data_IF_297598073219
#
_entry.id   IF_297598073219
#
_cell.length_a   1.000
_cell.length_b   1.000
_cell.length_c   1.000
_cell.angle_alpha   90.00
_cell.angle_beta   90.00
_cell.angle_gamma   90.00
#
_symmetry.space_group_name_H-M   'P 1'
#
loop_
_entity.id
_entity.type
_entity.pdbx_description
1 polymer ?
#
# COMPACT_ATOMS: atom_id res chain seq x y z
N UNK A 1 12.86 42.23 -7.13
CA UNK A 1 13.13 41.41 -5.81
C UNK A 1 11.92 40.72 -5.77
N UNK A 2 12.24 39.25 -5.59
CA UNK A 2 10.83 38.64 -5.81
C UNK A 2 9.84 38.44 -4.76
N UNK A 3 8.76 38.26 -5.25
CA UNK A 3 7.73 37.98 -4.27
C UNK A 3 6.36 37.51 -5.13
N UNK A 4 6.86 36.77 -5.71
CA UNK A 4 5.70 36.02 -6.23
C UNK A 4 5.44 34.62 -6.64
N UNK A 5 4.75 33.07 -6.15
CA UNK A 5 3.96 32.06 -6.46
C UNK A 5 4.46 31.25 -5.47
N UNK A 6 3.56 31.18 -3.99
CA UNK A 6 3.05 30.08 -2.83
C UNK A 6 1.39 30.18 -2.49
N UNK A 7 1.11 30.12 -4.10
CA UNK A 7 -1.13 30.00 -3.78
C UNK A 7 -1.11 29.18 -4.93
N UNK A 8 -1.48 27.51 -4.91
CA UNK A 8 -2.44 26.79 -5.54
C UNK A 8 -1.71 24.88 -5.09
N UNK A 9 -2.57 24.88 -4.48
CA UNK A 9 -3.27 23.64 -4.15
C UNK A 9 -4.06 23.35 -2.60
N UNK A 10 -5.38 24.41 -3.30
CA UNK A 10 -6.50 24.15 -2.59
C UNK A 10 -7.02 22.65 -3.71
N UNK A 11 -6.78 21.33 -3.28
CA UNK A 11 -7.21 20.15 -3.41
C UNK A 11 -8.96 20.58 -2.80
N UNK A 12 -9.94 20.64 -3.70
CA UNK A 12 -11.30 20.61 -3.64
C UNK A 12 -11.67 19.24 -2.34
N UNK A 13 -11.97 20.06 -1.20
CA UNK A 13 -12.79 19.95 -0.02
C UNK A 13 -14.24 18.94 -0.15
N UNK A 14 -13.71 17.25 -0.09
CA UNK A 14 -14.85 16.57 0.00
C UNK A 14 -14.66 15.66 1.36
N UNK A 15 -13.34 16.05 2.26
CA UNK A 15 -13.06 15.55 3.40
C UNK A 15 -13.36 16.43 4.82
N UNK A 16 -13.82 17.39 4.36
CA UNK A 16 -14.19 18.39 5.74
C UNK A 16 -15.39 17.99 6.59
N UNK A 17 -16.03 16.87 6.40
CA UNK A 17 -17.51 16.61 7.12
C UNK A 17 -17.05 15.82 8.14
N UNK A 18 -15.59 15.01 8.05
CA UNK A 18 -15.37 13.50 8.71
C UNK A 18 -14.42 14.08 9.77
N UNK A 19 -15.00 14.49 10.92
CA UNK A 19 -14.04 15.43 12.27
C UNK A 19 -15.13 14.59 13.33
N UNK A 20 -16.30 14.22 13.49
CA UNK A 20 -16.89 13.82 14.76
C UNK A 20 -17.91 12.51 15.20
N UNK A 21 -18.43 12.42 14.20
CA UNK A 21 -19.09 10.93 13.99
C UNK A 21 -18.77 10.15 13.50
N UNK A 22 -18.18 9.50 12.89
CA UNK A 22 -17.24 8.60 12.08
C UNK A 22 -16.35 8.36 13.35
N UNK A 23 -15.31 9.44 13.95
CA UNK A 23 -14.54 9.02 14.66
C UNK A 23 -14.68 8.31 16.24
N UNK A 24 -15.77 8.76 16.73
CA UNK A 24 -16.57 8.11 18.26
C UNK A 24 -17.20 6.94 17.77
N UNK A 25 -17.57 6.75 16.57
CA UNK A 25 -18.32 5.36 16.21
C UNK A 25 -17.23 4.25 16.11
N UNK A 26 -15.60 4.64 15.13
CA UNK A 26 -14.53 3.83 14.84
C UNK A 26 -14.03 3.36 16.40
N UNK A 27 -14.09 4.37 17.23
CA UNK A 27 -13.76 4.57 18.53
C UNK A 27 -14.11 3.12 19.40
N UNK A 28 -15.54 3.37 19.49
CA UNK A 28 -16.52 2.70 20.51
C UNK A 28 -16.86 0.84 19.43
N UNK A 29 -16.63 0.75 18.54
CA UNK A 29 -16.38 -0.34 17.77
C UNK A 29 -14.82 -0.94 17.95
N UNK A 30 -13.45 -0.07 18.26
CA UNK A 30 -12.10 -0.36 18.27
C UNK A 30 -12.73 -0.81 19.82
N UNK A 31 -13.07 -0.57 21.12
CA UNK A 31 -13.03 -0.63 22.26
C UNK A 31 -14.33 -1.91 22.58
N UNK A 32 -15.35 -2.35 21.68
CA UNK A 32 -15.79 -3.28 21.67
C UNK A 32 -15.44 -4.45 21.31
N UNK A 33 -14.49 -4.76 20.23
CA UNK A 33 -13.56 -5.75 19.71
C UNK A 33 -12.54 -5.69 20.59
N UNK A 34 -11.83 -4.70 21.63
CA UNK A 34 -10.81 -4.88 22.38
C UNK A 34 -11.76 -5.30 23.80
N UNK A 35 -12.99 -5.35 23.73
CA UNK A 35 -13.68 -5.91 24.77
C UNK A 35 -14.15 -7.49 24.61
N UNK A 36 -13.85 -7.97 23.25
CA UNK A 36 -14.38 -9.34 22.61
C UNK A 36 -12.81 -10.40 22.72
N UNK A 37 -11.75 -9.56 22.86
CA UNK A 37 -10.43 -10.40 22.69
C UNK A 37 -10.19 -11.23 23.75
N UNK A 38 -9.00 -12.25 23.39
CA UNK A 38 -8.90 -13.49 24.74
C UNK A 38 -8.86 -12.81 26.07
N UNK A 39 -9.23 -13.32 27.15
CA UNK A 39 -9.39 -13.38 28.27
C UNK A 39 -8.29 -12.57 28.67
N UNK A 40 -8.30 -11.22 29.58
CA UNK A 40 -7.44 -10.87 30.58
C UNK A 40 -5.94 -11.56 31.26
N UNK A 41 -5.09 -11.13 31.37
CA UNK A 41 -4.01 -11.59 32.12
C UNK A 41 -4.52 -12.45 33.33
N UNK A 42 -5.47 -12.41 33.77
CA UNK A 42 -6.22 -12.59 35.32
C UNK A 42 -6.99 -13.60 34.67
N UNK A 43 -7.78 -13.93 33.86
CA UNK A 43 -8.12 -14.97 33.67
C UNK A 43 -7.82 -16.20 32.59
N UNK A 44 -6.49 -15.89 31.91
CA UNK A 44 -5.84 -17.18 31.59
C UNK A 44 -4.92 -18.17 32.90
N UNK A 45 -5.37 -18.95 33.07
CA UNK A 45 -4.76 -20.01 34.25
C UNK A 45 -3.20 -20.32 33.39
N UNK A 46 -2.75 -19.71 34.06
CA UNK A 46 -0.84 -20.18 34.03
C UNK A 46 -0.54 -21.44 34.46
N UNK A 47 -0.13 -22.55 33.96
CA UNK A 47 0.43 -23.53 34.54
C UNK A 47 1.76 -23.48 34.74
N UNK A 48 2.30 -24.47 35.29
CA UNK A 48 3.68 -24.67 36.09
C UNK A 48 5.00 -25.90 35.80
N UNK A 49 5.81 -25.90 36.00
CA UNK A 49 6.62 -24.87 35.28
C UNK A 49 7.94 -25.26 34.69
N UNK A 50 8.59 -24.67 34.28
CA UNK A 50 9.83 -24.37 32.92
C UNK A 50 10.12 -22.99 33.24
N UNK A 51 11.93 -23.07 33.46
CA UNK A 51 12.73 -21.96 33.42
C UNK A 51 12.73 -20.73 32.48
N UNK A 52 11.26 -20.49 31.96
CA UNK A 52 11.21 -19.47 30.80
C UNK A 52 10.95 -18.09 31.69
N UNK A 53 11.65 -17.34 30.28
CA UNK A 53 11.37 -15.33 31.03
C UNK A 53 10.01 -15.45 31.07
N UNK A 54 9.59 -15.63 30.49
CA UNK A 54 7.76 -15.35 30.94
C UNK A 54 6.87 -15.80 32.16
N UNK A 55 7.67 -16.89 32.80
CA UNK A 55 7.69 -17.42 34.04
C UNK A 55 7.91 -16.47 35.32
N UNK A 56 9.24 -15.92 35.16
CA UNK A 56 9.62 -15.20 36.01
C UNK A 56 8.80 -14.11 36.34
N UNK A 57 8.90 -13.49 34.62
CA UNK A 57 7.48 -11.97 34.87
C UNK A 57 6.35 -12.57 35.50
N UNK A 58 5.85 -13.47 35.54
CA UNK A 58 4.59 -14.16 35.76
C UNK A 58 4.16 -13.88 37.19
N UNK A 59 5.66 -14.31 37.96
CA UNK A 59 5.52 -14.51 39.65
C UNK A 59 5.74 -12.96 39.87
N UNK A 60 6.96 -11.91 39.17
CA UNK A 60 6.60 -10.52 39.48
C UNK A 60 5.33 -9.98 39.61
N UNK A 61 4.61 -10.45 38.35
CA UNK A 61 2.96 -9.30 38.22
C UNK A 61 2.44 -10.02 39.87
N UNK A 62 2.87 -11.51 40.34
CA UNK A 62 1.38 -12.15 41.40
C UNK A 62 2.00 -11.20 42.77
N UNK A 63 3.67 -10.72 42.67
CA UNK A 63 4.14 -10.46 44.13
C UNK A 63 3.34 -9.18 43.81
N UNK A 64 3.82 -8.17 42.70
CA UNK A 64 3.04 -6.84 42.28
C UNK A 64 1.57 -6.85 42.50
N UNK A 65 0.70 -7.68 42.20
CA UNK A 65 -0.67 -7.55 42.54
C UNK A 65 -1.00 -7.56 43.93
N UNK A 66 -0.06 -8.61 44.92
CA UNK A 66 -0.29 -8.77 46.07
C UNK A 66 0.00 -7.30 47.27
N UNK A 67 1.20 -6.81 46.39
CA UNK A 67 1.59 -5.90 47.14
C UNK A 67 0.78 -4.39 47.25
N UNK A 68 0.46 -4.44 46.10
CA UNK A 68 0.45 -2.73 45.17
C UNK A 68 -1.28 -2.75 44.85
N UNK A 69 -2.16 -3.88 45.01
CA UNK A 69 -3.00 -4.14 44.00
C UNK A 69 -3.28 -4.19 42.47
N UNK A 70 -4.27 -4.30 41.58
CA UNK A 70 -4.79 -4.88 40.02
C UNK A 70 -4.20 -3.51 39.25
N UNK A 71 -4.17 -2.32 39.85
CA UNK A 71 -3.94 -1.25 39.32
C UNK A 71 -2.93 -0.45 39.16
N UNK A 72 -1.68 -0.61 40.11
CA UNK A 72 -0.63 -0.22 40.39
C UNK A 72 0.30 0.14 39.21
N UNK A 73 0.82 1.27 39.01
CA UNK A 73 1.74 1.52 37.80
C UNK A 73 2.79 0.63 37.03
N UNK A 74 3.04 0.13 38.39
CA UNK A 74 4.40 -1.21 37.98
C UNK A 74 3.84 -2.06 36.86
N UNK A 75 2.37 -2.83 36.72
CA UNK A 75 1.90 -3.55 36.60
C UNK A 75 1.69 -3.32 34.93
N UNK A 76 1.72 -1.55 34.88
CA UNK A 76 1.55 -2.04 33.19
C UNK A 76 2.89 -2.41 32.17
N UNK A 77 4.35 -2.05 33.14
CA UNK A 77 5.51 -2.23 32.49
C UNK A 77 5.62 -3.83 32.54
N UNK A 78 5.10 -4.23 33.56
CA UNK A 78 5.15 -5.52 33.84
C UNK A 78 4.61 -6.92 32.72
N UNK A 79 3.19 -6.12 32.62
CA UNK A 79 2.31 -6.84 31.57
C UNK A 79 3.17 -6.33 30.27
N UNK A 80 3.34 -5.10 29.72
CA UNK A 80 4.09 -5.01 28.76
C UNK A 80 5.34 -5.87 28.33
N UNK A 81 6.33 -6.23 29.57
CA UNK A 81 7.12 -6.96 29.18
C UNK A 81 7.24 -8.57 29.14
N UNK A 82 5.89 -9.01 30.17
CA UNK A 82 5.41 -10.19 29.78
C UNK A 82 4.49 -10.52 28.09
N UNK A 83 3.94 -9.33 27.70
CA UNK A 83 3.51 -9.22 26.36
C UNK A 83 4.67 -9.30 25.21
N UNK A 84 5.80 -8.70 25.48
CA UNK A 84 6.79 -8.90 24.37
C UNK A 84 7.31 -10.06 24.97
N UNK A 85 7.74 -10.88 25.79
CA UNK A 85 8.20 -12.18 25.37
C UNK A 85 7.34 -12.98 25.48
N UNK A 86 6.33 -13.66 25.56
CA UNK A 86 5.28 -14.07 24.78
C UNK A 86 5.09 -13.68 23.15
N UNK A 87 5.24 -12.67 22.85
CA UNK A 87 5.83 -12.51 21.53
C UNK A 87 6.86 -12.84 21.04
N UNK A 88 8.14 -12.77 21.48
CA UNK A 88 8.97 -13.73 21.26
C UNK A 88 9.15 -15.05 21.34
N UNK A 89 8.40 -15.88 21.96
CA UNK A 89 7.64 -16.81 21.94
C UNK A 89 6.92 -17.29 21.48
N UNK A 90 6.82 -16.51 19.87
CA UNK A 90 5.44 -16.84 18.64
C UNK A 90 4.51 -17.20 19.49
N UNK A 91 3.83 -16.64 21.12
CA UNK A 91 2.93 -17.31 21.75
C UNK A 91 1.86 -15.72 21.41
N UNK A 92 1.89 -15.37 20.42
CA UNK A 92 0.93 -14.17 20.04
C UNK A 92 -0.48 -14.00 20.40
N UNK A 93 -1.12 -15.11 20.74
CA UNK A 93 -2.82 -14.55 20.85
C UNK A 93 -2.79 -14.60 22.65
N UNK A 94 -1.39 -15.03 23.33
CA UNK A 94 -1.63 -14.66 24.97
C UNK A 94 -1.38 -13.50 24.77
N UNK A 95 0.26 -13.13 23.89
CA UNK A 95 0.52 -11.52 24.11
C UNK A 95 -0.73 -10.48 24.35
N UNK A 96 -1.48 -10.94 22.87
CA UNK A 96 -2.40 -9.99 22.91
C UNK A 96 -3.16 -9.73 24.12
N UNK A 97 -3.67 -10.92 24.96
CA UNK A 97 -4.54 -10.80 26.30
C UNK A 97 -3.69 -9.92 27.46
N UNK A 98 -2.45 -10.24 27.51
CA UNK A 98 -1.73 -9.18 28.62
C UNK A 98 -1.37 -8.27 28.06
N UNK A 99 -1.25 -7.96 26.69
CA UNK A 99 -1.25 -6.21 25.91
C UNK A 99 -2.56 -5.65 26.67
N UNK A 100 -3.46 -6.08 26.58
CA UNK A 100 -4.92 -5.58 26.99
C UNK A 100 -5.12 -5.80 28.80
N UNK A 101 -4.25 -5.83 29.39
CA UNK A 101 -3.90 -5.96 30.58
C UNK A 101 -3.14 -4.92 30.92
N UNK A 102 -2.11 -4.46 30.20
CA UNK A 102 -1.11 -3.25 30.34
C UNK A 102 -2.06 -2.30 29.96
N UNK A 103 -3.06 -1.87 28.64
CA UNK A 103 -3.93 -1.13 27.90
C UNK A 103 -4.36 -0.52 29.08
N UNK A 104 -5.45 -1.76 29.89
CA UNK A 104 -6.00 -1.16 31.22
C UNK A 104 -5.52 -0.25 31.94
N UNK A 105 -4.02 -0.74 32.50
CA UNK A 105 -3.37 -0.17 33.58
C UNK A 105 -3.41 0.92 33.12
N UNK A 106 -2.29 1.30 32.37
CA UNK A 106 -1.53 2.34 31.22
C UNK A 106 -3.06 3.91 31.10
N UNK A 107 -4.52 2.91 31.02
CA UNK A 107 -5.40 3.97 31.03
C UNK A 107 -6.11 4.51 32.10
N UNK A 108 -5.66 3.77 33.25
CA UNK A 108 -6.56 4.10 34.68
C UNK A 108 -5.35 4.94 35.59
N UNK A 109 -4.00 4.71 35.01
CA UNK A 109 -2.75 5.73 35.25
C UNK A 109 -2.93 6.82 34.46
N UNK A 110 -2.77 7.06 33.50
CA UNK A 110 -2.06 7.70 32.79
C UNK A 110 -3.59 8.69 31.64
N UNK A 111 -4.86 8.10 31.86
CA UNK A 111 -5.92 8.27 31.36
C UNK A 111 -6.27 8.09 29.82
N UNK A 112 -7.55 7.82 29.30
CA UNK A 112 -8.21 7.05 28.39
C UNK A 112 -7.29 7.58 27.00
N UNK A 113 -6.26 8.79 26.86
CA UNK A 113 -5.86 9.10 25.88
C UNK A 113 -4.18 9.30 25.91
N UNK A 114 -3.40 8.90 27.18
CA UNK A 114 -2.38 9.09 27.10
C UNK A 114 -1.21 8.46 25.87
N UNK A 115 -0.38 9.02 24.98
CA UNK A 115 -0.02 8.70 24.23
C UNK A 115 1.48 7.92 24.92
N UNK A 116 1.25 7.12 26.06
CA UNK A 116 2.20 6.22 26.50
C UNK A 116 1.39 4.90 25.95
N UNK A 117 0.53 5.26 25.79
CA UNK A 117 -0.61 3.78 24.85
C UNK A 117 0.17 3.59 23.66
N UNK A 118 0.62 4.06 22.94
CA UNK A 118 1.15 3.76 21.85
C UNK A 118 1.95 2.27 21.32
N UNK A 119 3.34 2.76 22.25
CA UNK A 119 3.87 1.57 22.38
C UNK A 119 3.17 0.18 22.28
N UNK A 120 2.45 0.02 23.59
CA UNK A 120 1.26 -1.23 23.64
C UNK A 120 0.61 -1.45 22.35
N UNK A 121 0.08 0.04 21.62
CA UNK A 121 -0.76 -0.46 20.47
C UNK A 121 0.45 -0.96 19.50
N UNK A 122 1.27 -0.36 19.32
CA UNK A 122 2.86 -0.91 18.43
C UNK A 122 2.56 -2.69 18.38
N UNK A 123 3.08 -3.08 19.92
CA UNK A 123 2.99 -4.37 19.78
C UNK A 123 1.70 -5.41 19.51
N UNK A 124 0.78 -4.65 19.72
CA UNK A 124 -0.77 -5.41 19.75
C UNK A 124 -0.93 -5.48 17.89
N UNK A 125 -0.69 -4.31 17.28
CA UNK A 125 -0.52 -4.37 15.69
C UNK A 125 0.29 -5.68 15.18
N UNK A 126 1.61 -5.77 16.09
CA UNK A 126 2.52 -6.66 15.72
C UNK A 126 1.66 -8.14 16.06
N UNK A 127 1.31 -8.33 16.68
CA UNK A 127 0.86 -9.62 17.45
C UNK A 127 -0.58 -10.33 16.49
N UNK A 128 -1.56 -8.71 16.48
CA UNK A 128 -2.48 -9.04 15.16
C UNK A 128 -2.07 -9.42 13.53
N UNK A 129 -1.17 -9.09 12.89
CA UNK A 129 -0.38 -9.46 11.86
C UNK A 129 0.11 -10.75 11.74
N UNK A 130 0.50 -11.30 12.78
CA UNK A 130 1.40 -12.66 12.96
C UNK A 130 0.42 -13.35 13.36
N UNK A 131 -0.66 -13.46 13.81
CA UNK A 131 -1.87 -14.35 14.08
C UNK A 131 -2.98 -14.26 12.14
N UNK A 132 -2.59 -13.53 11.16
CA UNK A 132 -3.37 -12.94 9.99
C UNK A 132 -4.48 -12.48 10.37
N UNK A 133 -4.74 -12.01 11.74
CA UNK A 133 -6.21 -11.05 12.52
C UNK A 133 -5.96 -9.58 12.04
N UNK A 134 -6.39 -9.51 10.15
CA UNK A 134 -6.04 -8.50 9.69
C UNK A 134 -6.73 -7.41 9.76
N UNK A 135 -8.27 -7.74 10.34
CA UNK A 135 -9.16 -6.88 10.51
C UNK A 135 -8.99 -6.30 12.57
N UNK A 136 -8.89 -7.33 13.21
CA UNK A 136 -7.93 -6.61 14.57
C UNK A 136 -6.77 -5.62 14.18
N UNK A 137 -5.54 -5.87 13.54
CA UNK A 137 -4.82 -5.07 13.36
C UNK A 137 -4.92 -4.01 12.76
N UNK A 138 -6.15 -4.17 11.85
CA UNK A 138 -7.10 -2.26 11.35
C UNK A 138 -7.58 -1.98 11.87
N UNK A 139 -8.50 -2.12 13.21
CA UNK A 139 -8.67 -1.42 14.19
C UNK A 139 -7.58 -1.29 15.18
N UNK A 140 -6.44 -1.64 15.63
CA UNK A 140 -5.43 -0.86 16.76
C UNK A 140 -5.10 0.38 15.77
N UNK A 141 -4.81 0.22 14.48
CA UNK A 141 -4.71 1.26 13.69
C UNK A 141 -5.37 2.26 13.67
N UNK A 142 -5.98 2.31 13.63
CA UNK A 142 -7.11 3.56 13.48
C UNK A 142 -7.47 3.98 14.93
N UNK A 143 -7.47 3.38 16.13
CA UNK A 143 -6.93 3.67 17.59
C UNK A 143 -6.01 4.37 17.33
N UNK A 144 -4.82 3.92 17.24
CA UNK A 144 -3.68 4.63 17.14
C UNK A 144 -3.95 6.04 16.92
N UNK A 145 -4.53 5.93 15.60
CA UNK A 145 -4.47 7.44 14.47
C UNK A 145 -5.36 8.42 15.28
N UNK A 146 -6.47 7.64 15.83
CA UNK A 146 -6.85 8.78 17.16
C UNK A 146 -6.43 9.36 17.97
N UNK A 147 -5.78 8.67 18.71
CA UNK A 147 -5.09 8.69 19.25
C UNK A 147 -3.91 10.13 19.25
N UNK A 148 -3.05 9.56 18.14
CA UNK A 148 -2.21 10.68 17.46
C UNK A 148 -2.92 11.94 16.80
N UNK A 149 -4.01 11.77 16.69
CA UNK A 149 -5.38 13.23 16.11
C UNK A 149 -5.28 14.01 17.60
N UNK A 150 -5.71 13.40 18.22
CA UNK A 150 -6.22 14.02 19.36
C UNK A 150 -5.02 15.26 20.10
N UNK A 151 -3.79 14.20 20.14
CA UNK A 151 -2.40 14.71 20.76
C UNK A 151 -1.37 15.38 19.69
N UNK A 152 -2.04 15.79 19.11
CA UNK A 152 -0.51 16.46 17.79
C UNK A 152 0.40 15.67 17.82
N UNK A 153 0.32 14.34 18.49
CA UNK A 153 1.29 13.73 17.86
C UNK A 153 1.92 12.79 16.85
N UNK A 154 3.04 13.54 16.24
CA UNK A 154 3.37 12.89 15.00
C UNK A 154 3.47 11.13 14.98
N UNK A 155 2.88 10.64 13.99
CA UNK A 155 2.39 9.09 14.41
C UNK A 155 4.11 8.67 13.55
N UNK A 156 4.13 7.91 15.18
CA UNK A 156 5.78 7.68 15.62
C UNK A 156 6.46 6.58 14.07
N UNK A 157 7.47 6.15 13.74
CA UNK A 157 7.88 5.35 12.65
C UNK A 157 7.05 3.93 13.02
N UNK A 158 7.14 4.16 13.81
CA UNK A 158 6.19 2.18 14.52
C UNK A 158 4.47 2.54 13.41
N UNK A 159 4.03 3.42 13.76
CA UNK A 159 2.64 3.34 13.21
C UNK A 159 2.63 2.97 11.56
N UNK A 160 3.66 3.85 11.02
CA UNK A 160 3.77 3.91 9.55
C UNK A 160 4.14 2.15 9.36
N UNK A 161 5.37 1.91 10.40
CA UNK A 161 5.95 0.35 9.14
C UNK A 161 4.31 -0.44 9.90
N UNK A 162 3.29 -0.14 10.93
CA UNK A 162 2.37 -1.00 11.14
C UNK A 162 1.51 -0.93 9.99
N UNK A 163 1.19 0.15 9.47
CA UNK A 163 0.56 0.40 8.15
C UNK A 163 0.67 0.04 7.07
N UNK A 164 2.29 0.15 7.32
CA UNK A 164 3.31 -0.72 5.71
C UNK A 164 3.01 -1.96 5.60
N UNK A 165 3.00 -2.75 6.71
CA UNK A 165 2.73 -3.99 6.84
C UNK A 165 1.34 -4.68 7.05
N UNK A 166 0.55 -3.56 7.21
CA UNK A 166 -1.24 -4.36 6.76
C UNK A 166 -1.68 -3.90 5.57
N UNK A 167 -1.24 -3.12 5.00
CA UNK A 167 -1.38 -2.42 3.68
C UNK A 167 -0.59 -3.43 2.73
N UNK A 168 0.11 -4.25 2.86
CA UNK A 168 0.88 -4.78 2.08
C UNK A 168 0.35 -6.74 2.09
N UNK A 169 -0.34 -6.79 3.20
CA UNK A 169 -0.92 -7.89 3.74
C UNK A 169 -2.32 -7.97 2.65
N UNK A 170 -2.65 -6.85 2.34
CA UNK A 170 -3.82 -6.68 1.96
C UNK A 170 -3.18 -6.67 0.43
N UNK A 171 -2.48 -6.08 -0.26
CA UNK A 171 -1.90 -6.07 -1.35
C UNK A 171 -1.49 -7.39 -1.92
N UNK A 172 -0.92 -8.67 -1.02
CA UNK A 172 -0.35 -9.57 -1.56
C UNK A 172 -1.98 -10.37 -1.53
N UNK A 173 -2.90 -10.31 -0.47
CA UNK A 173 -3.95 -11.29 -0.35
C UNK A 173 -4.57 -10.83 -2.26
N UNK A 174 -5.39 -9.32 -2.40
CA UNK A 174 -5.17 -9.08 -3.74
C UNK A 174 -4.85 -9.75 -4.86
N UNK A 175 -3.58 -9.80 -5.01
CA UNK A 175 -2.45 -10.75 -5.94
C UNK A 175 -2.50 -12.07 -5.89
N UNK A 176 -3.08 -12.87 -4.97
CA UNK A 176 -2.46 -14.30 -3.64
C UNK A 176 -4.18 -14.24 -4.31
N UNK A 177 -4.84 -13.98 -4.69
CA UNK A 177 -6.47 -14.33 -4.81
C UNK A 177 -6.56 -14.94 -6.45
N UNK A 178 -6.95 -15.79 -6.34
CA UNK A 178 -6.99 -16.80 -7.88
C UNK A 178 -8.09 -16.17 -8.91
N UNK A 179 -8.76 -14.91 -8.44
CA UNK A 179 -9.66 -14.12 -9.47
C UNK A 179 -10.07 -12.95 -8.63
N UNK A 180 -9.64 -11.63 -10.03
CA UNK A 180 -9.89 -10.29 -9.82
C UNK A 180 -11.59 -9.89 -9.26
N UNK A 181 -12.17 -10.91 -9.72
CA UNK A 181 -13.43 -10.79 -9.86
C UNK A 181 -13.95 -11.41 -8.11
N UNK A 182 -13.56 -11.26 -7.37
CA UNK A 182 -13.64 -12.10 -6.07
C UNK A 182 -14.63 -10.71 -5.32
N UNK A 183 -15.34 -10.58 -4.49
CA UNK A 183 -15.61 -9.91 -3.13
C UNK A 183 -14.46 -9.57 -2.15
N UNK A 184 -13.99 -10.98 -1.50
CA UNK A 184 -12.70 -10.73 -1.37
C UNK A 184 -11.49 -9.34 -1.97
N UNK A 185 -11.38 -10.11 -2.92
CA UNK A 185 -10.17 -9.22 -3.61
C UNK A 185 -10.47 -7.94 -3.53
N UNK A 186 -12.32 -6.83 -3.98
CA UNK A 186 -12.16 -6.08 -4.20
C UNK A 186 -11.95 -5.48 -2.45
N UNK A 187 -12.29 -6.00 -1.64
CA UNK A 187 -12.15 -5.28 -0.18
C UNK A 187 -10.59 -5.27 0.30
N UNK A 188 -9.45 -6.05 -0.54
CA UNK A 188 -8.32 -5.99 0.13
C UNK A 188 -7.64 -5.13 -0.90
N UNK A 189 -8.11 -4.66 -2.32
CA UNK A 189 -7.33 -3.35 -2.72
C UNK A 189 -7.68 -2.24 -1.93
N UNK A 190 -9.43 -2.41 -2.16
CA UNK A 190 -9.79 -1.12 -1.12
C UNK A 190 -8.76 -0.79 0.09
N UNK A 191 -8.76 -1.68 1.19
CA UNK A 191 -8.01 -1.44 2.52
C UNK A 191 -6.54 -1.09 2.03
N UNK A 192 -5.97 -1.70 0.97
CA UNK A 192 -4.66 -1.31 0.99
C UNK A 192 -4.45 -0.22 0.14
N UNK A 193 -5.57 0.37 -0.65
CA UNK A 193 -5.28 1.89 -0.80
C UNK A 193 -5.51 2.95 0.49
N UNK A 194 -6.79 2.55 1.14
CA UNK A 194 -7.31 3.54 2.04
C UNK A 194 -5.66 3.53 2.90
N UNK A 195 -5.11 2.60 3.37
CA UNK A 195 -4.19 2.59 4.51
C UNK A 195 -2.82 3.04 3.74
N UNK A 196 -2.32 2.85 2.47
CA UNK A 196 -1.26 3.86 1.74
C UNK A 196 -1.43 5.65 1.57
N UNK A 197 -3.08 5.57 1.54
CA UNK A 197 -3.17 7.42 1.35
C UNK A 197 -3.29 8.02 2.43
N UNK A 198 -3.68 7.21 3.67
CA UNK A 198 -3.80 7.58 5.04
C UNK A 198 -2.24 7.70 5.38
N UNK A 199 -0.82 7.21 5.03
CA UNK A 199 -0.14 6.97 5.67
C UNK A 199 0.58 8.64 4.87
N UNK A 200 0.87 8.42 3.52
CA UNK A 200 1.38 9.97 2.61
C UNK A 200 0.34 10.90 3.57
N UNK A 201 -0.91 11.49 3.74
CA UNK A 201 -1.93 12.62 4.44
C UNK A 201 -1.23 12.57 5.42
N UNK A 202 -0.63 11.85 6.66
CA UNK A 202 -0.15 11.73 7.96
C UNK A 202 1.23 12.20 7.79
N UNK A 203 1.97 11.79 6.81
CA UNK A 203 3.46 12.46 6.26
C UNK A 203 3.36 13.61 6.13
N UNK A 204 2.63 14.47 4.95
CA UNK A 204 2.18 16.29 4.88
C UNK A 204 1.64 16.59 5.74
N UNK A 205 0.80 16.37 6.71
CA UNK A 205 0.79 16.83 7.92
C UNK A 205 1.15 17.47 9.01
N UNK A 206 2.23 16.30 9.23
CA UNK A 206 3.48 16.80 10.17
C UNK A 206 4.97 16.80 9.58
N UNK A 207 4.65 17.31 7.85
CA UNK A 207 5.86 18.33 7.73
C UNK A 207 7.12 16.86 7.56
N UNK A 208 6.71 15.83 7.60
CA UNK A 208 7.99 14.62 7.33
C UNK A 208 8.60 14.77 5.76
N UNK A 209 10.00 14.52 5.77
CA UNK A 209 10.53 14.42 4.65
C UNK A 209 10.60 13.60 3.73
N UNK A 210 10.06 14.58 2.29
CA UNK A 210 9.37 14.10 1.11
C UNK A 210 9.80 12.50 0.70
N UNK A 211 11.31 12.42 0.55
CA UNK A 211 11.68 11.15 0.83
C UNK A 211 10.73 10.11 1.04
N UNK A 212 10.57 10.20 2.31
CA UNK A 212 9.87 9.13 2.99
C UNK A 212 8.62 8.52 2.38
N UNK A 213 7.61 9.37 1.66
CA UNK A 213 6.42 9.34 0.68
C UNK A 213 7.00 8.54 -0.58
N UNK A 214 7.88 8.51 -1.41
CA UNK A 214 8.44 7.70 -2.43
C UNK A 214 7.65 6.78 -2.51
N UNK A 215 7.85 5.32 -1.76
CA UNK A 215 7.23 4.42 -1.61
C UNK A 215 5.78 4.10 -1.30
N UNK A 216 4.98 5.37 -0.52
CA UNK A 216 4.14 4.60 -0.80
C UNK A 216 3.10 5.77 -1.64
N UNK A 217 3.73 6.88 -1.95
CA UNK A 217 3.52 7.01 -3.75
C UNK A 217 3.46 6.09 -4.64
N UNK A 218 4.35 5.40 -4.61
CA UNK A 218 4.47 4.38 -5.72
C UNK A 218 3.30 2.88 -5.50
N UNK A 219 3.22 2.97 -4.33
CA UNK A 219 2.12 1.61 -4.22
C UNK A 219 0.68 2.45 -4.02
N UNK A 220 0.03 4.03 -4.23
CA UNK A 220 -0.74 4.46 -4.13
C UNK A 220 -1.04 4.25 -5.91
N UNK A 221 -0.18 4.82 -6.95
CA UNK A 221 -0.35 4.71 -8.14
C UNK A 221 -0.78 3.29 -8.52
N UNK A 222 0.02 2.07 -7.95
CA UNK A 222 -0.47 0.68 -8.50
C UNK A 222 -1.99 0.80 -7.61
N UNK A 223 -2.52 0.75 -6.65
CA UNK A 223 -3.28 0.55 -6.63
C UNK A 223 -4.69 0.85 -7.35
N UNK A 224 -4.13 2.25 -7.67
CA UNK A 224 -5.33 3.39 -8.46
C UNK A 224 -5.29 2.65 -9.57
N UNK A 225 -3.95 1.84 -10.10
CA UNK A 225 -4.82 1.15 -11.18
C UNK A 225 -5.24 0.21 -11.57
N UNK A 226 -5.40 -0.59 -10.28
CA UNK A 226 -6.14 -1.90 -9.99
C UNK A 226 -7.26 -1.70 -10.16
N UNK A 227 -7.70 -0.72 -9.14
CA UNK A 227 -9.00 0.01 -8.69
C UNK A 227 -9.40 0.50 -9.92
N UNK A 228 -8.98 0.94 -10.77
CA UNK A 228 -9.77 1.01 -12.65
C UNK A 228 -9.94 0.25 -13.15
N UNK A 229 -8.73 -0.87 -13.34
CA UNK A 229 -8.76 -2.14 -14.07
C UNK A 229 -10.28 -2.69 -13.63
N UNK A 230 -10.41 -3.18 -12.23
CA UNK A 230 -11.55 -3.94 -11.54
C UNK A 230 -12.66 -3.34 -11.74
N UNK A 231 -13.25 -1.79 -11.58
CA UNK A 231 -14.02 -0.67 -12.31
C UNK A 231 -14.84 -1.17 -13.54
N UNK A 232 -13.23 -1.12 -14.32
CA UNK A 232 -13.94 -1.59 -15.63
C UNK A 232 -14.58 -2.16 -16.04
N UNK A 233 -14.05 -3.78 -15.63
CA UNK A 233 -14.09 -5.05 -15.97
C UNK A 233 -15.58 -5.13 -15.31
N UNK A 234 -16.01 -4.55 -13.83
CA UNK A 234 -17.24 -5.03 -13.56
C UNK A 234 -18.46 -4.10 -13.61
N UNK A 235 -18.09 -3.12 -14.80
CA UNK A 235 -18.94 -2.29 -15.24
C UNK A 235 -19.61 -1.15 -14.43
N UNK A 236 -18.98 -1.20 -12.94
CA UNK A 236 -19.56 -0.42 -11.87
C UNK A 236 -18.12 0.09 -11.05
N UNK A 237 -18.47 1.19 -9.88
CA UNK A 237 -17.49 1.35 -9.22
C UNK A 237 -16.78 0.12 -8.26
N UNK A 238 -15.78 0.30 -7.66
CA UNK A 238 -15.34 -0.39 -6.74
C UNK A 238 -14.91 -0.04 -5.21
N UNK A 239 -16.42 -0.52 -4.67
CA UNK A 239 -16.46 0.21 -3.44
C UNK A 239 -16.24 -0.62 -2.21
N UNK A 240 -16.00 -0.69 -0.96
CA UNK A 240 -16.23 -1.95 -0.45
C UNK A 240 -17.67 -2.27 0.35
N UNK A 241 -17.90 -3.25 -0.32
CA UNK A 241 -18.96 -3.64 0.22
C UNK A 241 -19.21 -3.77 1.72
N UNK A 242 -20.63 -3.68 2.22
CA UNK A 242 -20.70 -3.61 3.66
C UNK A 242 -20.50 -5.06 4.24
N UNK A 243 -19.70 -4.55 5.06
CA UNK A 243 -19.00 -5.70 6.30
C UNK A 243 -19.55 -5.60 6.86
N UNK A 244 -20.32 -6.39 8.29
CA UNK A 244 -21.27 -6.21 9.19
C UNK A 244 -19.94 -5.56 10.23
N UNK A 245 -20.60 -4.37 10.54
CA UNK A 245 -19.85 -3.51 11.45
C UNK A 245 -18.68 -3.37 11.44
N UNK A 246 -18.21 -2.36 9.99
CA UNK A 246 -17.56 -1.17 9.65
C UNK A 246 -18.37 -0.02 9.29
N UNK A 247 -18.21 0.71 9.88
CA UNK A 247 -18.58 2.36 9.58
C UNK A 247 -18.65 2.72 8.39
N UNK A 248 -19.72 3.10 7.49
CA UNK A 248 -20.24 3.91 6.14
C UNK A 248 -19.18 4.32 5.44
N UNK A 249 -17.95 4.37 5.75
CA UNK A 249 -17.46 5.66 5.71
C UNK A 249 -16.22 5.13 4.26
N UNK A 250 -16.90 4.47 3.70
CA UNK A 250 -15.75 4.29 2.34
C UNK A 250 -17.14 3.71 1.19
N UNK A 251 -18.05 4.06 1.32
CA UNK A 251 -19.35 4.00 0.61
C UNK A 251 -19.16 5.64 -0.06
N UNK A 252 -19.00 5.46 -1.80
CA UNK A 252 -19.29 6.51 -1.79
C UNK A 252 -20.09 6.55 -3.28
N UNK A 253 -21.09 7.33 -3.45
CA UNK A 253 -22.47 7.65 -4.36
C UNK A 253 -21.66 8.17 -5.90
N UNK A 254 -20.44 7.43 -6.31
CA UNK A 254 -19.83 7.85 -7.54
C UNK A 254 -20.35 6.97 -8.55
N UNK A 255 -21.04 7.67 -9.83
CA UNK A 255 -21.00 7.19 -10.89
C UNK A 255 -20.09 6.65 -11.04
N UNK A 256 -19.63 5.37 -12.23
CA UNK A 256 -18.43 4.44 -12.80
C UNK A 256 -17.64 5.62 -13.58
N UNK A 257 -17.72 6.29 -14.10
CA UNK A 257 -16.68 7.53 -14.85
C UNK A 257 -16.12 8.71 -13.84
N UNK A 258 -17.32 9.12 -13.20
CA UNK A 258 -16.22 9.89 -11.48
C UNK A 258 -15.13 9.07 -10.93
N UNK A 259 -15.85 7.33 -10.61
CA UNK A 259 -14.57 6.72 -9.64
C UNK A 259 -13.41 6.60 -10.85
N UNK A 260 -13.80 6.41 -12.42
CA UNK A 260 -12.24 5.93 -12.92
C UNK A 260 -11.88 7.45 -13.40
N UNK A 261 -12.39 8.79 -13.36
CA UNK A 261 -11.74 9.64 -13.31
C UNK A 261 -10.55 10.40 -11.97
N UNK A 262 -11.25 9.76 -10.44
CA UNK A 262 -10.66 10.11 -9.17
C UNK A 262 -9.11 9.03 -9.35
N UNK A 263 -9.82 7.56 -9.76
CA UNK A 263 -8.65 7.01 -9.83
C UNK A 263 -7.41 7.24 -10.76
N UNK A 264 -7.94 8.13 -11.93
CA UNK A 264 -7.09 8.69 -12.97
C UNK A 264 -6.09 9.75 -12.37
N UNK A 265 -6.69 10.67 -11.28
CA UNK A 265 -6.48 11.88 -11.00
C UNK A 265 -5.50 11.48 -9.65
N UNK A 266 -6.06 10.50 -8.94
CA UNK A 266 -4.72 9.33 -8.13
C UNK A 266 -3.94 9.31 -8.28
N UNK A 267 -3.66 8.37 -8.97
CA UNK A 267 -2.22 7.64 -9.53
C UNK A 267 -1.64 8.70 -9.96
N UNK A 268 -2.25 10.23 -11.03
CA UNK A 268 -1.51 11.27 -11.98
C UNK A 268 -0.56 12.10 -10.90
N UNK A 269 -1.83 12.09 -9.61
CA UNK A 269 -1.08 13.10 -8.81
C UNK A 269 0.15 12.60 -8.32
N UNK A 270 0.35 11.29 -7.61
CA UNK A 270 1.27 10.58 -6.75
C UNK A 270 2.30 10.46 -7.58
N UNK A 271 2.43 10.26 -9.24
CA UNK A 271 3.56 10.17 -9.67
C UNK A 271 4.02 11.54 -10.23
N UNK A 272 2.89 12.69 -10.14
CA UNK A 272 3.45 13.93 -10.58
C UNK A 272 4.54 14.19 -8.78
N UNK A 273 3.87 13.84 -7.94
CA UNK A 273 4.36 14.20 -6.60
C UNK A 273 5.63 13.37 -5.87
N UNK A 274 5.95 12.78 -6.96
CA UNK A 274 7.50 11.88 -6.86
C UNK A 274 8.45 12.58 -7.60
N UNK A 275 7.73 13.00 -8.98
CA UNK A 275 8.68 13.91 -10.04
C UNK A 275 8.98 15.26 -9.32
N UNK A 276 8.45 15.70 -8.42
CA UNK A 276 9.00 16.72 -7.28
C UNK A 276 9.70 16.62 -6.65
N UNK A 277 9.75 15.35 -5.58
CA UNK A 277 10.28 14.86 -4.55
C UNK A 277 11.69 14.67 -5.36
N UNK A 278 12.14 14.30 -6.24
CA UNK A 278 13.27 13.44 -6.96
C UNK A 278 14.03 14.90 -7.77
N UNK A 279 13.44 16.23 -8.35
CA UNK A 279 13.34 17.33 -8.89
C UNK A 279 14.72 18.19 -7.93
N UNK A 280 13.86 18.20 -6.69
CA UNK A 280 14.53 18.78 -5.48
C UNK A 280 16.18 17.92 -4.91
N UNK A 281 16.03 16.82 -4.93
CA UNK A 281 17.19 16.27 -4.70
C UNK A 281 18.46 16.19 -6.05
N UNK A 282 17.65 16.72 -7.27
CA UNK A 282 19.06 16.33 -8.46
C UNK A 282 20.21 17.04 -8.30
N UNK A 283 20.91 17.32 -6.99
CA UNK A 283 22.32 17.81 -7.15
C UNK A 283 23.06 16.78 -7.39
N UNK A 284 22.66 15.78 -8.13
CA UNK A 284 24.06 14.68 -8.03
C UNK A 284 23.18 13.41 -8.96
N UNK A 285 22.07 12.96 -9.20
CA UNK A 285 21.72 11.77 -9.56
C UNK A 285 20.25 11.91 -10.58
N UNK A 286 19.81 11.72 -11.74
CA UNK A 286 18.44 12.85 -12.50
C UNK A 286 17.97 11.48 -12.43
N UNK A 287 18.26 10.03 -12.64
CA UNK A 287 17.99 9.15 -12.94
C UNK A 287 16.41 8.45 -12.41
N UNK A 288 16.34 8.65 -11.06
CA UNK A 288 15.15 9.19 -10.47
C UNK A 288 14.06 9.57 -10.84
N UNK A 289 14.33 11.04 -11.14
CA UNK A 289 13.53 11.72 -11.58
C UNK A 289 12.84 11.49 -12.95
N UNK A 290 13.91 10.92 -13.99
CA UNK A 290 13.46 10.67 -15.42
C UNK A 290 12.91 9.01 -15.49
N UNK A 291 12.56 8.20 -14.41
CA UNK A 291 12.07 7.02 -14.28
C UNK A 291 11.18 7.67 -14.04
N UNK A 292 10.22 8.45 -12.88
CA UNK A 292 9.44 9.19 -12.35
C UNK A 292 8.67 9.90 -13.70
N UNK A 293 9.33 10.57 -14.50
CA UNK A 293 8.74 10.99 -16.23
C UNK A 293 8.03 9.86 -16.90
N UNK A 294 9.12 8.83 -16.91
CA UNK A 294 8.53 7.88 -17.35
C UNK A 294 7.26 7.15 -17.09
N UNK A 295 7.70 6.89 -16.29
CA UNK A 295 5.83 6.17 -15.08
C UNK A 295 4.68 7.41 -15.68
N UNK A 296 5.00 8.94 -15.83
CA UNK A 296 3.57 9.62 -15.68
C UNK A 296 3.27 9.79 -17.54
N UNK A 297 4.59 9.10 -18.37
CA UNK A 297 3.98 8.99 -19.31
C UNK A 297 3.40 7.57 -19.97
N UNK A 298 3.54 6.66 -18.80
CA UNK A 298 3.10 4.98 -19.04
C UNK A 298 1.59 5.51 -18.71
N UNK A 299 1.40 6.05 -17.23
CA UNK A 299 0.00 6.05 -16.95
C UNK A 299 -1.05 7.20 -17.99
N UNK A 300 -0.67 7.81 -18.69
CA UNK A 300 -0.96 8.53 -19.86
C UNK A 300 -1.31 7.41 -20.78
N UNK A 301 -0.57 6.56 -21.27
CA UNK A 301 -0.31 5.52 -21.89
C UNK A 301 -1.38 4.58 -21.80
N UNK A 302 -1.80 4.03 -20.18
CA UNK A 302 -2.61 3.71 -20.29
C UNK A 302 -4.22 4.18 -20.00
N UNK A 303 -4.43 5.21 -20.14
CA UNK A 303 -5.08 5.71 -20.08
C UNK A 303 -6.20 6.36 -21.30
N UNK A 304 -5.41 5.69 -22.10
CA UNK A 304 -5.19 6.11 -23.68
C UNK A 304 -4.99 7.49 -24.59
N UNK A 305 -4.34 8.07 -23.83
CA UNK A 305 -3.70 9.69 -23.86
C UNK A 305 -2.32 9.86 -24.63
N UNK A 306 -2.53 9.35 -25.40
CA UNK A 306 -1.26 9.09 -26.02
C UNK A 306 -0.24 10.21 -26.44
N UNK A 307 -0.75 11.36 -26.90
CA UNK A 307 -0.28 12.63 -27.36
C UNK A 307 0.55 13.15 -25.89
N UNK A 308 -0.14 13.65 -24.47
CA UNK A 308 0.20 13.28 -23.51
C UNK A 308 1.47 12.42 -23.10
N UNK A 309 1.13 11.23 -23.57
CA UNK A 309 2.11 9.78 -22.98
C UNK A 309 3.90 10.63 -23.96
N UNK A 310 3.51 10.93 -25.17
CA UNK A 310 4.46 11.90 -25.90
C UNK A 310 5.17 12.60 -25.78
N UNK A 311 4.73 13.64 -25.19
CA UNK A 311 5.39 14.70 -24.14
C UNK A 311 5.70 14.11 -23.12
N UNK A 312 5.10 13.61 -22.62
CA UNK A 312 6.07 13.48 -21.52
C UNK A 312 7.13 12.43 -21.57
N UNK A 313 7.30 11.26 -22.48
CA UNK A 313 8.42 10.66 -22.63
C UNK A 313 9.77 11.64 -22.98
N UNK A 314 9.26 12.47 -24.04
CA UNK A 314 10.03 13.79 -24.38
C UNK A 314 11.06 14.53 -23.27
N UNK A 315 10.02 14.47 -22.68
CA UNK A 315 10.29 15.84 -21.03
C UNK A 315 11.38 15.09 -20.56
N UNK A 316 10.80 13.57 -20.34
CA UNK A 316 12.05 12.67 -19.32
C UNK A 316 13.47 12.72 -20.07
N UNK A 317 13.40 12.02 -21.33
CA UNK A 317 14.74 12.25 -22.39
C UNK A 317 15.29 13.79 -22.49
N UNK A 318 14.74 14.58 -22.70
CA UNK A 318 15.39 16.15 -22.59
C UNK A 318 15.81 16.28 -20.87
N UNK A 319 15.52 16.11 -20.08
CA UNK A 319 15.72 15.82 -18.46
C UNK A 319 17.31 15.02 -18.28
N UNK A 320 16.85 13.81 -18.94
CA UNK A 320 18.51 13.09 -19.05
C UNK A 320 19.41 13.86 -20.17
N UNK A 321 19.19 14.37 -21.13
CA UNK A 321 20.30 15.42 -21.87
C UNK A 321 20.80 16.49 -21.21
N UNK A 322 19.42 17.51 -20.07
CA UNK A 322 20.21 18.48 -19.70
C UNK A 322 20.99 18.40 -18.78
N UNK A 323 21.16 17.51 -17.60
CA UNK A 323 21.66 16.98 -16.73
C UNK A 323 23.02 16.28 -16.83
N UNK A 324 23.32 15.91 -17.93
CA UNK A 324 24.30 15.02 -18.73
C UNK A 324 25.83 15.87 -19.10
N UNK A 325 26.92 15.80 -19.13
CA UNK A 325 27.97 16.14 -19.63
C UNK A 325 28.20 14.47 -20.86
N UNK A 326 26.45 14.48 -21.09
CA UNK A 326 26.67 13.13 -22.12
C UNK A 326 26.94 13.33 -23.76
N UNK A 327 27.78 14.08 -23.72
CA UNK A 327 28.90 14.26 -24.73
C UNK A 327 29.79 13.25 -25.76
N UNK A 328 28.48 12.18 -26.16
CA UNK A 328 28.64 11.22 -26.97
C UNK A 328 27.22 10.95 -27.88
N UNK A 329 26.91 11.72 -28.90
CA UNK A 329 25.82 11.60 -30.10
C UNK A 329 26.43 10.44 -30.61
N UNK A 330 25.88 9.74 -30.32
CA UNK A 330 26.10 8.56 -30.95
C UNK A 330 25.19 6.85 -29.89
N UNK A 331 25.21 6.80 -29.14
CA UNK A 331 24.16 5.76 -27.98
C UNK A 331 23.14 6.30 -28.16
N UNK A 332 22.26 6.25 -28.98
CA UNK A 332 20.26 6.30 -29.15
C UNK A 332 20.16 5.20 -27.85
N UNK A 333 19.68 6.46 -26.62
CA UNK A 333 19.11 5.75 -25.86
C UNK A 333 18.02 5.06 -26.26
N UNK A 334 17.90 3.95 -26.65
CA UNK A 334 16.87 2.95 -27.22
C UNK A 334 15.92 1.91 -25.60
N UNK A 335 14.82 2.63 -25.83
CA UNK A 335 13.78 1.75 -24.57
C UNK A 335 13.17 0.65 -25.17
N UNK A 336 13.04 -0.72 -25.04
CA UNK A 336 12.25 -1.39 -25.45
C UNK A 336 10.85 -1.12 -25.03
N UNK A 337 9.70 -2.04 -26.04
CA UNK A 337 8.64 -2.19 -25.45
C UNK A 337 8.22 -2.94 -24.20
N UNK A 338 7.66 -2.09 -23.20
CA UNK A 338 7.27 -3.29 -22.21
C UNK A 338 5.62 -2.98 -21.97
N UNK A 339 5.11 -4.18 -21.34
CA UNK A 339 3.61 -4.06 -21.44
C UNK A 339 3.72 -3.56 -19.82
N UNK A 340 2.21 -2.87 -20.32
CA UNK A 340 1.62 -1.98 -18.68
C UNK A 340 0.50 -2.43 -17.84
N UNK A 341 0.66 -2.34 -16.33
CA UNK A 341 1.77 -1.95 -15.73
C UNK A 341 2.76 -2.36 -15.29
N UNK A 342 4.24 -1.92 -15.38
CA UNK A 342 5.20 -2.57 -15.67
C UNK A 342 5.34 -3.73 -14.30
N UNK A 343 4.77 -3.55 -13.25
CA UNK A 343 5.00 -4.13 -12.16
C UNK A 343 4.29 -5.80 -12.20
N UNK A 344 3.64 -5.92 -13.56
CA UNK A 344 2.85 -7.35 -13.75
C UNK A 344 4.07 -8.00 -14.64
N UNK A 345 4.80 -7.22 -15.64
CA UNK A 345 5.76 -7.85 -15.89
C UNK A 345 6.67 -8.17 -15.41
N UNK A 346 7.01 -7.53 -14.68
CA UNK A 346 7.95 -7.79 -13.48
C UNK A 346 7.95 -9.41 -12.58
N UNK A 347 6.94 -9.16 -12.37
CA UNK A 347 6.16 -10.80 -11.53
C UNK A 347 5.93 -11.89 -12.46
N UNK A 348 5.52 -11.65 -13.59
CA UNK A 348 5.43 -12.79 -14.86
C UNK A 348 7.23 -13.10 -15.09
N UNK A 349 7.99 -12.30 -14.99
CA UNK A 349 9.19 -12.57 -15.64
C UNK A 349 9.39 -13.40 -14.21
N UNK A 350 9.86 -13.06 -12.81
CA UNK A 350 10.15 -14.17 -12.00
C UNK A 350 9.81 -15.57 -11.69
N UNK A 351 9.03 -16.15 -12.26
CA UNK A 351 8.14 -17.23 -12.29
C UNK A 351 9.18 -18.30 -13.66
N UNK A 352 10.55 -18.35 -13.01
CA UNK A 352 11.42 -19.14 -13.99
C UNK A 352 11.26 -20.32 -14.26
N UNK A 353 10.34 -21.18 -13.15
CA UNK A 353 9.70 -22.96 -13.91
C UNK A 353 9.01 -22.91 -14.19
N UNK A 354 8.01 -21.84 -14.60
CA UNK A 354 6.81 -21.73 -15.56
C UNK A 354 7.28 -22.36 -17.18
N UNK A 355 6.96 -23.44 -17.43
CA UNK A 355 6.81 -23.54 -19.24
C UNK A 355 6.50 -22.05 -19.70
N UNK A 356 6.71 -21.68 -21.47
CA UNK A 356 6.72 -20.38 -21.50
C UNK A 356 6.22 -20.52 -23.18
N UNK A 357 4.92 -19.78 -23.31
CA UNK A 357 4.90 -19.42 -24.79
C UNK A 357 5.60 -18.24 -25.05
N UNK A 358 6.16 -18.68 -26.62
CA UNK A 358 6.85 -17.56 -27.18
C UNK A 358 5.81 -16.97 -28.34
N UNK A 359 5.95 -15.60 -28.16
CA UNK A 359 5.06 -14.84 -29.32
C UNK A 359 5.72 -13.56 -29.37
N UNK A 360 5.82 -13.25 -30.80
CA UNK A 360 6.44 -12.09 -31.46
C UNK A 360 4.83 -11.80 -32.08
N UNK A 361 4.90 -9.92 -31.53
CA UNK A 361 3.98 -9.05 -31.96
C UNK A 361 4.31 -7.30 -32.18
N UNK A 362 3.89 -6.52 -32.98
CA UNK A 362 4.31 -5.50 -32.93
C UNK A 362 3.65 -4.34 -31.92
N UNK A 363 4.37 -3.69 -31.46
CA UNK A 363 3.78 -2.44 -30.52
C UNK A 363 3.80 -1.00 -31.33
N UNK A 364 2.88 -0.13 -31.83
CA UNK A 364 2.78 0.72 -31.86
C UNK A 364 3.19 1.87 -30.78
N UNK A 365 3.31 3.21 -31.15
CA UNK A 365 3.98 4.78 -31.00
C UNK A 365 2.62 4.48 -30.00
N UNK A 366 1.40 4.31 -29.86
CA UNK A 366 -0.24 4.37 -29.27
C UNK A 366 -0.45 3.10 -28.43
N UNK A 367 1.13 2.55 -27.69
CA UNK A 367 0.85 1.61 -26.93
C UNK A 367 0.26 0.00 -27.24
N UNK A 368 -0.04 0.15 -28.32
CA UNK A 368 -1.19 -1.02 -28.91
C UNK A 368 -0.38 -2.20 -29.29
N UNK A 369 -0.58 -3.53 -28.85
CA UNK A 369 -0.30 -4.61 -29.54
C UNK A 369 -0.93 -4.88 -31.13
N UNK A 370 -0.16 -5.40 -32.25
CA UNK A 370 -0.39 -6.01 -33.40
C UNK A 370 0.53 -7.35 -33.54
N UNK A 371 -0.46 -8.05 -34.91
CA UNK A 371 0.64 -8.69 -35.66
C UNK A 371 1.18 -9.84 -35.03
N UNK A 372 0.20 -10.53 -34.21
CA UNK A 372 0.75 -11.35 -32.98
C UNK A 372 0.91 -12.74 -34.36
N UNK A 373 2.13 -13.27 -33.54
CA UNK A 373 2.43 -14.50 -33.97
C UNK A 373 2.96 -15.52 -32.96
N UNK A 374 2.57 -16.88 -32.91
CA UNK A 374 3.40 -17.48 -31.71
C UNK A 374 4.88 -18.28 -32.78
N UNK A 375 5.79 -18.24 -32.32
CA UNK A 375 6.81 -18.52 -32.48
C UNK A 375 7.14 -20.35 -31.85
N UNK A 376 6.96 -19.84 -30.68
CA UNK A 376 7.19 -21.29 -29.74
C UNK A 376 6.09 -21.98 -29.12
N UNK A 377 5.55 -22.91 -29.10
CA UNK A 377 4.32 -23.61 -27.89
C UNK A 377 4.65 -24.83 -27.58
N UNK A 378 4.90 -24.55 -26.35
CA UNK A 378 5.17 -25.78 -25.26
C UNK A 378 4.16 -27.00 -25.34
N UNK A 379 2.92 -27.19 -25.88
CA UNK A 379 1.81 -28.23 -25.87
C UNK A 379 0.74 -27.54 -25.63
N UNK A 380 0.53 -26.28 -25.34
CA UNK A 380 -0.68 -25.49 -24.83
C UNK A 380 -1.99 -25.77 -25.78
N UNK A 381 -3.19 -25.95 -25.35
CA UNK A 381 -4.41 -25.71 -26.25
C UNK A 381 -4.67 -24.71 -26.79
N UNK A 382 -5.05 -25.01 -28.01
CA UNK A 382 -5.61 -23.77 -28.74
C UNK A 382 -6.47 -22.69 -27.96
N UNK A 383 -6.78 -22.98 -27.70
CA UNK A 383 -8.17 -22.42 -26.34
C UNK A 383 -7.19 -20.99 -25.29
N UNK A 384 -6.48 -21.85 -25.42
CA UNK A 384 -5.10 -21.43 -24.15
C UNK A 384 -4.60 -19.97 -24.88
N UNK A 385 -4.07 -20.57 -25.72
CA UNK A 385 -3.37 -19.72 -26.52
C UNK A 385 -4.09 -18.55 -27.57
N UNK A 386 -5.23 -18.85 -27.06
CA UNK A 386 -6.54 -17.53 -27.45
C UNK A 386 -6.53 -16.58 -27.20
N UNK A 387 -6.49 -16.62 -25.58
CA UNK A 387 -6.88 -16.01 -24.46
C UNK A 387 -5.58 -15.39 -24.19
N UNK A 388 -4.53 -15.93 -23.88
CA UNK A 388 -2.81 -15.19 -24.12
C UNK A 388 -3.02 -14.36 -25.32
N UNK A 389 -3.62 -14.33 -26.15
CA UNK A 389 -3.31 -13.26 -27.55
C UNK A 389 -4.27 -12.24 -27.06
N UNK A 390 -5.84 -12.77 -26.82
CA UNK A 390 -6.47 -11.80 -26.19
C UNK A 390 -5.87 -10.61 -25.34
N UNK A 391 -5.50 -11.42 -23.78
CA UNK A 391 -4.65 -10.46 -23.09
C UNK A 391 -3.68 -9.51 -23.45
N UNK A 392 -2.50 -10.44 -24.41
CA UNK A 392 -1.89 -9.19 -25.23
C UNK A 392 -2.27 -8.08 -26.28
N UNK A 393 -3.44 -8.35 -26.86
CA UNK A 393 -3.97 -7.12 -27.48
C UNK A 393 -4.82 -6.29 -27.05
N UNK A 394 -5.69 -6.61 -25.34
CA UNK A 394 -5.88 -5.86 -24.37
C UNK A 394 -5.37 -5.00 -23.81
N UNK A 395 -3.90 -5.57 -23.80
CA UNK A 395 -2.64 -4.75 -22.63
C UNK A 395 -2.20 -3.61 -23.82
N UNK A 396 -1.92 -2.61 -22.47
CA UNK A 396 -1.36 -1.26 -23.15
C UNK A 396 0.50 -1.23 -22.91
N UNK A 397 1.33 -0.94 -23.75
CA UNK A 397 2.40 -1.14 -23.64
C UNK A 397 3.19 0.54 -23.80
N UNK A 398 4.53 0.48 -23.12
CA UNK A 398 5.67 1.80 -23.19
C UNK A 398 5.81 1.38 -24.73
N UNK A 399 6.00 2.32 -25.68
CA UNK A 399 6.43 1.73 -27.07
C UNK A 399 7.95 1.86 -27.04
N UNK A 400 8.35 1.45 -28.23
CA UNK A 400 9.96 1.72 -27.94
C UNK A 400 10.54 3.22 -28.36
N UNK A 401 10.93 3.25 -27.41
CA UNK A 401 11.55 4.88 -27.38
C UNK A 401 13.22 4.68 -27.98
N UNK A 402 13.06 6.34 -28.86
CA UNK A 402 13.83 6.46 -29.51
C UNK A 402 14.51 7.74 -29.31
N UNK A 403 15.86 8.30 -28.79
CA UNK A 403 15.90 9.44 -28.39
C UNK A 403 14.77 10.18 -27.65
N UNK A 404 13.90 9.41 -26.70
CA UNK A 404 12.41 10.54 -26.01
C UNK A 404 11.65 10.38 -27.54
N UNK A 405 11.67 9.72 -28.36
CA UNK A 405 10.64 9.78 -29.43
C UNK A 405 9.80 8.65 -29.44
N UNK A 406 8.96 8.57 -28.82
CA UNK A 406 7.65 7.33 -29.16
C UNK A 406 7.79 7.00 -30.72
N UNK A 407 7.51 5.78 -30.97
CA UNK A 407 8.00 4.44 -32.38
C UNK A 407 7.83 3.69 -32.08
N UNK A 408 6.86 3.31 -33.39
CA UNK A 408 6.81 2.00 -33.59
C UNK A 408 7.87 0.49 -33.45
N UNK A 409 7.75 -0.29 -32.55
CA UNK A 409 8.38 -1.85 -32.36
C UNK A 409 7.78 -2.39 -33.30
N UNK A 410 8.88 -3.45 -34.20
CA UNK A 410 8.31 -4.46 -34.94
C UNK A 410 9.06 -6.00 -34.43
N UNK A 411 8.46 -7.01 -34.79
CA UNK A 411 8.68 -7.73 -34.03
C UNK A 411 9.35 -8.34 -32.36
N UNK A 412 8.45 -7.48 -31.77
CA UNK A 412 9.14 -7.55 -30.03
C UNK A 412 8.76 -9.08 -29.71
N UNK A 413 9.51 -9.72 -28.69
CA UNK A 413 9.54 -11.34 -28.44
C UNK A 413 9.10 -10.95 -27.32
N UNK A 414 7.94 -11.82 -26.76
CA UNK A 414 7.96 -12.23 -24.95
C UNK A 414 7.46 -13.12 -24.97
N UNK A 415 7.76 -13.50 -23.15
CA UNK A 415 7.86 -15.11 -23.12
C UNK A 415 6.91 -15.15 -22.63
N UNK A 416 5.75 -15.49 -22.56
CA UNK A 416 4.81 -15.35 -21.42
C UNK A 416 4.38 -16.83 -20.92
N UNK A 417 5.03 -16.72 -19.35
CA UNK A 417 3.90 -18.06 -17.95
C UNK A 417 3.27 -18.74 -18.59
N UNK A 418 2.88 -20.20 -18.89
CA UNK A 418 1.72 -21.00 -18.76
C UNK A 418 0.77 -21.13 -17.50
N UNK A 419 -0.16 -20.21 -16.98
CA UNK A 419 -0.50 -21.02 -15.87
C UNK A 419 -0.65 -22.06 -15.26
#
# INVERSE_FOLDING_TARGET
>A
MNLRLCCRYLLLAGCCAYGANGTAQTLAMSETRLGQMPATAAELSWQQPSQSASQQIRHEIDMALSEYGPYSPQLGQLYASLGSQLQNEQDHLSALGVFKSAMHVERINQGLYSSSQEHILDAMVRSALALKDWQLADDFLHHWQWLADEHGSNGPDAYLRGVRSLAREHLNAFFGGNSLSSTAAELHIVKADYWFTTAVNSLEQHGQQDQSMLPWLQDITLTAYYLSLMSAEKKRPIEPTKIDGEPDVLKSNLSQANFLMEQYRKGKDAIERMIEIHSQEAQGDIHPQVEAEILLADWYQLYNRPESAKKQYNRAYDLLLSNLNYHQPGEEIVRMPVGLPEVESQRANKNALAQKIVIRYDVSWRGNASNLTVLENPGIEVGEISDIKQAILGRKYRPKLINGVATDAQGVIEHFPIP
#
